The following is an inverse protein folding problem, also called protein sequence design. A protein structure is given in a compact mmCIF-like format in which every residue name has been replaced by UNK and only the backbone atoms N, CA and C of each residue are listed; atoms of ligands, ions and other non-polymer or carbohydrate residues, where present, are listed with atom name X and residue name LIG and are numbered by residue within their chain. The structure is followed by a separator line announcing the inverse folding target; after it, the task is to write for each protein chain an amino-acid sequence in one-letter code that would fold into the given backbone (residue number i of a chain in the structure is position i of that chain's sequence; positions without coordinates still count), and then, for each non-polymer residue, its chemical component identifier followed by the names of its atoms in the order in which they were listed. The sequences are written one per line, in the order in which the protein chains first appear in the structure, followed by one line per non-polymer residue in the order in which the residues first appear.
data_IF_409385300337
#
_entry.id   IF_409385300337
#
_cell.length_a   1.000
_cell.length_b   1.000
_cell.length_c   1.000
_cell.angle_alpha   90.00
_cell.angle_beta   90.00
_cell.angle_gamma   90.00
#
_symmetry.space_group_name_H-M   'P 1'
#
loop_
_entity.id
_entity.type
_entity.pdbx_description
1 polymer ?
#
# COMPACT_ATOMS: atom_id res chain seq x y z
N UNK A 1 18.84 10.46 -9.40
CA UNK A 1 16.65 10.48 -8.92
C UNK A 1 16.35 10.90 -7.96
N UNK A 2 16.26 12.61 -8.29
CA UNK A 2 15.23 13.20 -7.20
C UNK A 2 14.08 12.66 -7.27
N UNK A 3 13.36 11.99 -5.37
CA UNK A 3 12.61 11.29 -5.31
C UNK A 3 11.85 11.75 -4.03
N UNK A 4 11.54 13.03 -4.22
CA UNK A 4 10.47 13.49 -3.05
C UNK A 4 10.16 12.88 -2.49
N UNK A 5 9.74 11.89 -2.58
CA UNK A 5 9.21 10.77 -1.59
C UNK A 5 10.00 10.22 -0.72
N UNK A 6 11.09 9.70 -0.87
CA UNK A 6 12.77 9.25 0.06
C UNK A 6 12.87 10.52 0.57
N UNK A 7 12.91 11.68 -0.19
CA UNK A 7 13.31 13.33 1.13
C UNK A 7 12.35 13.46 2.03
N UNK A 8 11.19 13.00 1.62
CA UNK A 8 9.66 13.41 2.72
C UNK A 8 10.01 12.26 3.72
N UNK A 9 10.15 11.25 3.57
CA UNK A 9 10.37 9.88 4.45
C UNK A 9 11.92 10.37 5.48
N UNK A 10 13.31 10.48 4.99
CA UNK A 10 14.12 10.98 5.18
C UNK A 10 13.83 11.78 6.46
N UNK A 11 13.13 13.52 6.65
CA UNK A 11 13.12 14.37 7.26
C UNK A 11 12.19 13.79 8.09
N UNK A 12 11.03 12.91 8.16
CA UNK A 12 10.30 12.94 8.84
C UNK A 12 10.60 11.34 10.17
N UNK A 13 11.77 10.98 9.81
CA UNK A 13 12.08 9.79 10.56
C UNK A 13 11.12 8.27 10.30
N UNK A 14 10.34 7.93 9.49
CA UNK A 14 9.37 7.10 8.89
C UNK A 14 10.00 5.87 8.20
N UNK A 15 11.18 5.79 8.79
CA UNK A 15 12.19 4.36 8.75
C UNK A 15 13.32 3.88 10.02
N UNK A 16 12.94 2.81 10.37
CA UNK A 16 13.80 2.11 11.18
C UNK A 16 14.98 1.27 10.44
N UNK A 17 16.22 1.13 10.81
CA UNK A 17 17.47 0.47 10.71
C UNK A 17 17.65 -0.59 10.74
N UNK A 18 18.16 -1.54 10.82
CA UNK A 18 18.48 -2.51 11.11
C UNK A 18 17.46 -4.20 11.61
N UNK A 19 16.32 -3.66 10.86
CA UNK A 19 14.92 -4.14 11.32
C UNK A 19 14.72 -5.69 11.35
N UNK A 20 14.72 -6.60 12.45
CA UNK A 20 14.66 -8.02 11.93
C UNK A 20 12.81 -8.44 11.77
N UNK A 21 12.64 -8.64 9.91
CA UNK A 21 11.30 -9.10 9.74
C UNK A 21 10.84 -10.52 10.47
N UNK A 22 9.68 -10.82 10.23
CA UNK A 22 9.27 -12.22 10.61
C UNK A 22 9.54 -13.02 10.10
N UNK A 23 10.31 -12.90 8.62
CA UNK A 23 11.02 -13.91 7.63
C UNK A 23 12.57 -14.34 8.46
N UNK A 24 12.67 -13.58 9.46
CA UNK A 24 14.29 -13.82 10.14
C UNK A 24 15.09 -12.99 9.07
N UNK A 25 14.75 -12.51 8.26
CA UNK A 25 16.10 -11.46 7.56
C UNK A 25 16.15 -10.30 8.75
N UNK A 26 17.02 -9.52 8.21
CA UNK A 26 17.63 -7.81 8.41
C UNK A 26 17.29 -7.11 7.42
N UNK A 27 16.47 -6.73 7.67
CA UNK A 27 16.28 -5.46 6.34
C UNK A 27 17.48 -4.39 6.97
N UNK A 28 18.01 -3.65 5.97
CA UNK A 28 18.79 -2.83 6.23
C UNK A 28 17.84 -1.56 6.60
N UNK A 29 17.01 -1.16 5.86
CA UNK A 29 15.36 0.22 6.09
C UNK A 29 14.55 -0.50 6.05
N UNK A 30 13.34 -0.34 7.19
CA UNK A 30 12.21 -0.49 6.66
C UNK A 30 11.17 0.39 7.55
N UNK A 31 10.48 0.75 6.33
CA UNK A 31 9.72 2.15 6.11
C UNK A 31 8.40 1.75 7.08
N UNK A 32 7.52 2.45 8.37
CA UNK A 32 7.05 2.42 8.65
C UNK A 32 4.98 2.61 7.87
N UNK A 33 4.44 2.52 6.89
CA UNK A 33 3.30 3.15 6.37
C UNK A 33 2.35 3.85 7.87
N UNK A 34 2.47 3.20 8.81
CA UNK A 34 1.66 3.46 9.50
C UNK A 34 1.79 5.07 10.48
N UNK A 35 3.24 5.41 10.03
CA UNK A 35 3.64 6.55 10.55
C UNK A 35 3.06 7.74 9.54
N UNK A 36 3.20 7.26 8.29
CA UNK A 36 2.66 8.45 7.63
C UNK A 36 1.07 8.70 7.95
N UNK A 37 0.13 7.91 8.22
CA UNK A 37 -1.48 8.58 8.23
C UNK A 37 -1.33 9.65 9.14
N UNK A 38 -0.12 9.54 9.92
CA UNK A 38 -0.61 11.25 10.64
C UNK A 38 -0.06 12.21 9.97
N UNK A 39 0.70 12.37 8.91
CA UNK A 39 0.98 13.05 7.84
C UNK A 39 -0.01 13.10 6.72
N UNK A 40 -0.52 13.77 6.12
CA UNK A 40 -1.62 13.54 5.32
C UNK A 40 -1.15 13.79 3.75
N UNK A 41 -0.20 14.95 3.84
CA UNK A 41 0.94 15.40 2.83
C UNK A 41 1.42 14.46 2.47
N UNK A 42 2.07 13.86 3.15
CA UNK A 42 3.16 12.85 2.92
C UNK A 42 2.81 11.55 2.33
N UNK A 43 1.65 11.04 3.32
CA UNK A 43 1.04 10.16 2.22
C UNK A 43 0.36 10.39 1.17
N UNK A 44 -0.29 11.00 0.63
CA UNK A 44 -0.65 11.68 -0.58
C UNK A 44 0.95 11.58 -1.51
N UNK A 45 1.98 12.21 -1.35
CA UNK A 45 2.96 12.63 -2.19
C UNK A 45 3.11 10.93 -2.59
N UNK A 46 3.59 10.15 -1.65
CA UNK A 46 3.65 8.56 -1.63
C UNK A 46 2.46 7.60 -2.85
N UNK A 47 1.49 8.51 -2.16
CA UNK A 47 0.70 7.64 -3.07
C UNK A 47 0.62 8.16 -4.72
N UNK A 48 0.74 9.53 -4.77
CA UNK A 48 1.04 9.64 -6.07
C UNK A 48 2.11 8.90 -7.30
N UNK A 49 3.53 8.93 -6.30
CA UNK A 49 4.40 8.23 -6.73
C UNK A 49 4.14 6.89 -6.90
N UNK A 50 3.34 6.24 -6.39
CA UNK A 50 3.00 4.70 -6.33
C UNK A 50 1.94 4.90 -7.56
N UNK A 51 1.36 5.54 -7.86
CA UNK A 51 -0.23 6.13 -9.02
C UNK A 51 0.86 5.82 -10.30
N UNK A 52 1.91 7.09 -10.08
CA UNK A 52 2.73 6.94 -11.29
C UNK A 52 3.28 5.83 -11.66
N UNK A 53 3.64 4.77 -10.84
CA UNK A 53 4.68 3.88 -11.13
C UNK A 53 3.89 2.84 -11.50
N UNK A 54 2.66 2.51 -10.86
CA UNK A 54 1.72 1.53 -11.59
C UNK A 54 0.71 2.14 -12.75
N UNK A 55 0.62 3.28 -13.56
CA UNK A 55 0.41 3.50 -14.65
C UNK A 55 1.22 3.34 -15.70
N UNK A 56 3.16 3.04 -15.08
CA UNK A 56 3.79 2.88 -16.23
C UNK A 56 4.22 1.39 -16.02
N UNK A 57 3.98 0.57 -15.12
CA UNK A 57 4.01 -0.97 -15.41
C UNK A 57 3.06 -1.96 -15.49
N UNK A 58 1.85 -1.47 -15.49
CA UNK A 58 0.55 -2.01 -15.57
C UNK A 58 -0.83 -0.63 -16.09
N UNK A 59 -0.61 -0.49 -16.98
CA UNK A 59 -1.75 0.82 -17.73
C UNK A 59 -2.70 0.43 -17.53
N UNK A 60 -2.83 -0.90 -17.97
CA UNK A 60 -4.38 -1.93 -17.56
C UNK A 60 -5.20 -1.93 -16.43
N UNK A 61 -4.68 -1.41 -15.23
CA UNK A 61 -4.71 -1.85 -13.76
C UNK A 61 -6.17 -1.27 -13.65
N UNK A 62 -7.19 -2.65 -12.95
CA UNK A 62 -8.91 -2.36 -12.81
C UNK A 62 -8.86 -2.15 -11.69
N UNK A 63 -8.10 -2.40 -10.34
CA UNK A 63 -8.17 -2.35 -9.31
C UNK A 63 -7.01 -2.26 -8.37
N UNK A 64 -7.15 -1.80 -6.94
CA UNK A 64 -5.91 -1.83 -5.92
C UNK A 64 -6.21 -2.97 -5.18
N UNK A 65 -5.19 -3.51 -4.26
CA UNK A 65 -5.78 -4.25 -3.68
C UNK A 65 -4.67 -3.58 -2.29
N UNK A 66 -4.99 -3.45 -1.02
CA UNK A 66 -4.38 -3.53 0.38
C UNK A 66 -4.24 -4.33 1.05
N UNK A 67 -2.96 -5.29 1.68
CA UNK A 67 -2.96 -6.19 3.00
C UNK A 67 -3.35 -5.67 3.72
N UNK A 68 -3.95 -6.06 5.04
CA UNK A 68 -4.23 -5.49 6.49
C UNK A 68 -3.18 -5.53 6.64
N UNK A 69 -2.55 -5.10 7.95
CA UNK A 69 -3.10 -4.09 8.20
C UNK A 69 -2.41 -2.41 7.53
N UNK A 70 -1.16 -2.66 7.34
CA UNK A 70 -0.43 -1.11 7.33
C UNK A 70 -0.64 -1.11 5.53
N UNK A 71 -0.87 -1.91 4.09
CA UNK A 71 -1.13 -2.26 3.05
C UNK A 71 -2.14 -1.55 2.88
N UNK A 72 -3.65 -1.33 3.91
CA UNK A 72 -5.53 -0.37 3.59
C UNK A 72 -4.53 0.78 2.98
N UNK A 73 -3.90 1.64 4.25
CA UNK A 73 -4.22 3.10 3.49
C UNK A 73 -3.39 3.59 2.75
N UNK A 74 -1.90 2.83 2.84
CA UNK A 74 -1.67 2.99 0.74
C UNK A 74 -2.35 2.86 -0.39
N UNK A 75 -3.24 1.52 -0.14
CA UNK A 75 -3.92 0.79 -1.13
C UNK A 75 -5.43 2.51 -1.74
N UNK A 76 -6.12 2.72 -0.74
CA UNK A 76 -7.20 3.32 -0.49
C UNK A 76 -6.15 4.60 -0.60
N UNK A 77 -5.27 5.29 -0.80
CA UNK A 77 -5.02 6.31 -1.48
C UNK A 77 -4.40 6.65 -2.63
N UNK A 78 -3.77 5.63 -2.98
CA UNK A 78 -3.16 5.56 -4.32
C UNK A 78 -4.13 4.62 -5.33
N UNK A 79 -5.26 4.44 -4.87
CA UNK A 79 -6.57 4.39 -5.77
C UNK A 79 -7.28 5.08 -6.27
N UNK A 80 -7.30 6.27 -4.82
CA UNK A 80 -7.64 7.58 -5.00
C UNK A 80 -7.61 8.07 -6.21
N UNK A 81 -5.96 8.57 -6.04
CA UNK A 81 -4.96 9.01 -7.05
C UNK A 81 -5.29 8.54 -8.76
N UNK A 82 -5.78 6.95 -8.79
CA UNK A 82 -5.88 6.83 -9.76
C UNK A 82 -7.55 6.71 -10.15
N UNK A 83 -8.40 7.15 -9.36
CA UNK A 83 -9.48 7.32 -9.73
C UNK A 83 -10.30 5.46 -9.79
N UNK A 84 -9.56 4.34 -9.06
CA UNK A 84 -9.99 3.66 -9.28
C UNK A 84 -10.75 2.52 -7.96
N UNK A 85 -11.17 1.71 -8.30
CA UNK A 85 -11.81 0.86 -7.14
C UNK A 85 -10.63 0.53 -6.38
N UNK A 86 -10.18 0.31 -5.20
CA UNK A 86 -9.77 -0.95 -4.16
C UNK A 86 -10.36 -1.98 -3.61
N UNK A 87 -9.86 -2.94 -2.91
CA UNK A 87 -10.28 -3.84 -2.15
C UNK A 87 -9.01 -3.84 -0.92
N UNK A 88 -9.39 -4.56 0.14
CA UNK A 88 -8.36 -5.07 0.91
C UNK A 88 -8.61 -6.72 1.44
N UNK A 89 -6.97 -6.64 1.93
CA UNK A 89 -7.17 -8.38 2.00
C UNK A 89 -6.95 -9.06 3.67
N UNK A 90 -7.89 -8.94 4.40
CA UNK A 90 -7.66 -9.27 5.92
C UNK A 90 -6.39 -10.63 6.12
N UNK A 91 -6.11 -10.50 7.45
CA UNK A 91 -5.12 -11.34 7.81
C UNK A 91 -5.46 -12.96 8.48
N UNK A 92 -7.09 -13.07 8.55
CA UNK A 92 -7.92 -14.15 9.53
C UNK A 92 -9.73 -14.38 8.85
N UNK A 93 -9.86 -15.17 8.17
CA UNK A 93 -11.13 -15.67 7.70
C UNK A 93 -12.09 -15.12 8.61
N UNK A 94 -13.34 -14.78 8.47
CA UNK A 94 -14.74 -14.46 9.10
C UNK A 94 -14.88 -15.79 10.18
N UNK A 95 -14.97 -16.34 10.95
CA UNK A 95 -15.11 -18.00 11.63
C UNK A 95 -16.70 -18.12 11.41
N UNK A 96 -17.67 -17.15 10.77
CA UNK A 96 -19.04 -17.33 10.97
C UNK A 96 -19.67 -16.98 9.85
N UNK A 97 -19.09 -16.59 8.36
CA UNK A 97 -19.54 -16.35 7.28
C UNK A 97 -18.59 -16.70 6.41
N UNK A 98 -18.85 -17.23 5.16
CA UNK A 98 -17.90 -17.56 3.82
C UNK A 98 -16.99 -16.75 4.03
N UNK A 99 -15.68 -17.62 3.87
CA UNK A 99 -14.18 -17.55 4.30
C UNK A 99 -13.51 -16.31 3.05
N UNK A 100 -14.51 -15.62 2.42
CA UNK A 100 -14.06 -14.50 1.82
C UNK A 100 -12.81 -13.35 2.43
N UNK A 101 -11.23 -13.94 2.72
CA UNK A 101 -10.32 -13.19 2.90
C UNK A 101 -10.60 -11.41 1.94
N UNK A 102 -10.73 -11.32 1.26
CA UNK A 102 -10.93 -9.98 0.58
C UNK A 102 -12.39 -9.02 1.13
N UNK A 103 -12.65 -8.18 1.23
CA UNK A 103 -13.16 -7.27 1.26
C UNK A 103 -13.28 -6.07 0.31
N UNK A 104 -14.69 -5.61 -0.19
CA UNK A 104 -14.80 -4.63 -1.34
C UNK A 104 -15.24 -5.81 -2.43
N UNK A 105 -15.78 -4.96 -3.67
CA UNK A 105 -16.40 -5.25 -4.97
C UNK A 105 -15.30 -5.04 -5.88
N UNK A 106 -15.22 -6.43 -6.63
CA UNK A 106 -14.30 -6.35 -7.95
C UNK A 106 -14.97 -7.18 -8.87
N UNK A 107 -14.52 -7.56 -10.20
CA UNK A 107 -14.38 -8.45 -11.12
C UNK A 107 -13.80 -9.28 -10.93
N UNK A 108 -14.18 -10.85 -11.04
CA UNK A 108 -13.53 -11.91 -11.20
C UNK A 108 -12.61 -11.43 -12.26
N UNK A 109 -11.11 -11.57 -12.00
CA UNK A 109 -10.39 -11.67 -13.12
C UNK A 109 -9.58 -10.27 -13.61
N UNK A 110 -10.14 -9.07 -12.88
CA UNK A 110 -9.69 -8.02 -12.66
C UNK A 110 -8.35 -8.26 -12.18
N UNK A 111 -7.47 -7.08 -13.33
CA UNK A 111 -5.92 -6.76 -13.47
C UNK A 111 -5.54 -6.24 -12.30
N UNK A 112 -5.14 -6.67 -11.20
CA UNK A 112 -4.94 -6.28 -9.66
C UNK A 112 -3.12 -6.11 -9.26
N UNK A 113 -3.15 -4.96 -8.53
CA UNK A 113 -1.69 -4.87 -8.01
C UNK A 113 -1.95 -5.16 -6.93
N UNK A 114 -1.21 -5.81 -5.87
CA UNK A 114 -1.00 -5.88 -4.55
C UNK A 114 0.55 -5.02 -3.82
N UNK A 115 -0.12 -4.17 -3.50
CA UNK A 115 0.92 -3.50 -2.23
C UNK A 115 1.80 -4.28 -1.01
#
# INVERSE_FOLDING_TARGET
MNNKAIEVLAQERFYTTGVKIKAGRIVPIYWDPKAALSYPVVLKTIAQEFARIIKKIKPKIEVIAGSETGGISLAATTAMELNLPWVYIRKKSKGYSTDALVEGIYRKRSSCCTG
#
